data_IF_286017054578
#
_entry.id   IF_286017054578
#
_cell.length_a   1.000
_cell.length_b   1.000
_cell.length_c   1.000
_cell.angle_alpha   90.00
_cell.angle_beta   90.00
_cell.angle_gamma   90.00
#
_symmetry.space_group_name_H-M   'P 1'
#
loop_
_entity.id
_entity.type
_entity.pdbx_description
1 polymer ?
#
# COMPACT_ATOMS: atom_id res chain seq x y z
N UNK A 1 -25.79 8.60 20.05
CA UNK A 1 -25.79 7.38 20.91
C UNK A 1 -24.11 7.55 20.96
N UNK A 2 -23.74 8.10 22.45
CA UNK A 2 -22.04 8.18 22.85
C UNK A 2 -21.52 6.87 23.11
N UNK A 3 -19.94 6.04 22.33
CA UNK A 3 -19.73 4.95 22.28
C UNK A 3 -19.21 4.92 24.07
N UNK A 4 -19.58 3.88 24.43
CA UNK A 4 -19.36 3.66 25.64
C UNK A 4 -17.80 2.87 25.97
N UNK A 5 -17.21 2.94 27.33
CA UNK A 5 -15.37 2.12 27.69
C UNK A 5 -15.73 0.74 27.46
N UNK A 6 -16.94 0.20 27.43
CA UNK A 6 -17.05 -1.46 27.35
C UNK A 6 -16.94 -1.46 25.80
N UNK A 7 -17.92 -1.14 25.04
CA UNK A 7 -17.57 -1.47 23.86
C UNK A 7 -16.16 -0.65 22.99
N UNK A 8 -15.68 -0.17 23.54
CA UNK A 8 -13.85 0.66 23.41
C UNK A 8 -12.95 -0.86 23.77
N UNK A 9 -13.10 -1.43 24.91
CA UNK A 9 -12.53 -2.28 25.50
C UNK A 9 -12.53 -3.80 24.64
N UNK A 10 -13.85 -3.93 24.29
CA UNK A 10 -14.29 -5.28 22.93
C UNK A 10 -13.48 -5.23 21.80
N UNK A 11 -13.88 -3.80 21.10
CA UNK A 11 -13.06 -3.44 19.85
C UNK A 11 -11.94 -4.03 20.39
N UNK A 12 -11.14 -3.52 21.43
CA UNK A 12 -9.05 -3.29 21.65
C UNK A 12 -9.08 -5.00 21.63
N UNK A 13 -9.78 -5.48 22.31
CA UNK A 13 -9.76 -7.21 22.81
C UNK A 13 -10.21 -8.23 21.48
N UNK A 14 -10.52 -7.55 20.66
CA UNK A 14 -11.28 -7.91 18.93
C UNK A 14 -9.66 -7.74 18.06
N UNK A 15 -9.03 -6.95 18.18
CA UNK A 15 -8.27 -6.11 17.27
C UNK A 15 -6.58 -6.67 17.91
N UNK A 16 -6.78 -7.17 18.73
CA UNK A 16 -5.49 -8.26 19.63
C UNK A 16 -5.27 -9.32 19.33
N UNK A 17 -7.04 -10.04 18.80
CA UNK A 17 -6.71 -11.19 18.45
C UNK A 17 -6.31 -11.37 16.65
N UNK A 18 -6.37 -10.28 16.18
CA UNK A 18 -6.20 -10.23 14.69
C UNK A 18 -4.88 -10.71 14.42
N UNK A 19 -4.06 -11.86 14.42
CA UNK A 19 -3.00 -12.01 13.00
C UNK A 19 -2.96 -10.77 11.99
N UNK A 20 -1.28 -10.33 12.61
CA UNK A 20 -0.94 -9.43 11.13
C UNK A 20 -1.29 -10.26 9.49
N UNK A 21 -1.21 -11.50 9.63
CA UNK A 21 -1.70 -12.57 8.39
C UNK A 21 -3.64 -12.17 8.53
N UNK A 22 -4.44 -12.02 9.23
CA UNK A 22 -5.61 -12.25 9.32
C UNK A 22 -6.01 -11.02 8.76
N UNK A 23 -5.99 -9.34 9.33
CA UNK A 23 -6.25 -8.34 8.51
C UNK A 23 -6.30 -8.04 7.20
N UNK A 24 -6.30 -8.92 6.51
CA UNK A 24 -5.98 -8.59 4.81
C UNK A 24 -7.13 -9.62 4.47
N UNK A 25 -8.05 -10.23 5.27
CA UNK A 25 -8.96 -11.08 4.39
C UNK A 25 -10.62 -10.26 5.22
N UNK A 26 -10.76 -9.22 6.39
CA UNK A 26 -11.90 -8.71 6.21
C UNK A 26 -12.46 -7.47 5.41
N UNK A 27 -11.94 -7.34 4.86
CA UNK A 27 -11.78 -6.17 3.68
C UNK A 27 -11.67 -6.27 2.17
N UNK A 28 -12.85 -5.99 1.55
CA UNK A 28 -13.25 -7.02 0.55
C UNK A 28 -12.93 -5.76 -0.68
N UNK A 29 -12.99 -4.62 -0.78
CA UNK A 29 -13.29 -3.45 -1.89
C UNK A 29 -12.30 -2.30 -1.41
N UNK A 30 -11.80 -1.57 -2.60
CA UNK A 30 -10.96 -0.58 -2.12
C UNK A 30 -11.81 0.33 -1.38
N UNK A 31 -13.31 0.67 -1.07
CA UNK A 31 -13.75 1.36 -0.89
C UNK A 31 -14.07 1.31 0.73
N UNK A 32 -13.86 -0.11 1.09
CA UNK A 32 -13.92 -0.55 2.03
C UNK A 32 -12.45 -0.14 3.16
N UNK A 33 -11.32 -0.37 2.07
CA UNK A 33 -10.23 -0.32 3.21
C UNK A 33 -9.84 1.22 2.72
N UNK A 34 -10.47 2.12 1.92
CA UNK A 34 -10.18 3.53 2.69
C UNK A 34 -11.04 3.96 3.41
N UNK A 35 -12.28 3.58 3.59
CA UNK A 35 -13.40 3.99 4.92
C UNK A 35 -12.67 3.59 5.95
N UNK A 36 -12.23 2.16 6.48
CA UNK A 36 -11.41 1.97 7.52
C UNK A 36 -10.10 2.83 7.90
N UNK A 37 -9.34 3.26 6.69
CA UNK A 37 -8.74 3.71 7.10
C UNK A 37 -8.67 5.30 7.23
N UNK A 38 -9.77 6.36 6.86
CA UNK A 38 -10.18 7.45 7.25
C UNK A 38 -10.36 7.00 8.60
N UNK A 39 -11.77 6.09 9.06
CA UNK A 39 -12.10 5.82 10.08
C UNK A 39 -10.68 5.99 11.45
N UNK A 40 -9.90 5.21 10.97
CA UNK A 40 -8.91 4.93 11.84
C UNK A 40 -7.76 6.09 12.17
N UNK A 41 -7.55 6.36 11.18
CA UNK A 41 -6.87 8.20 10.83
C UNK A 41 -7.78 8.98 11.90
N UNK A 42 -8.97 9.01 12.11
CA UNK A 42 -9.63 9.98 12.72
C UNK A 42 -9.21 9.55 13.80
N UNK A 43 -9.64 8.48 14.53
CA UNK A 43 -10.02 7.74 15.95
C UNK A 43 -8.17 8.33 16.33
N UNK A 44 -7.15 8.45 15.56
CA UNK A 44 -6.05 8.72 16.32
C UNK A 44 -5.69 10.18 16.21
N UNK A 45 -6.89 11.30 15.75
CA UNK A 45 -6.61 12.88 15.68
C UNK A 45 -5.84 12.98 14.56
N UNK A 46 -6.50 12.69 13.61
CA UNK A 46 -5.78 13.44 11.99
C UNK A 46 -6.50 13.99 11.74
N UNK A 47 -5.96 15.13 11.21
CA UNK A 47 -7.40 16.34 10.52
C UNK A 47 -7.70 15.78 9.15
N UNK A 48 -7.77 16.82 8.86
CA UNK A 48 -8.91 16.60 7.36
C UNK A 48 -7.43 16.39 6.21
N UNK A 49 -6.58 17.49 6.57
CA UNK A 49 -5.64 17.04 5.36
C UNK A 49 -4.92 16.02 5.32
N UNK A 50 -4.24 15.49 6.54
CA UNK A 50 -3.77 14.18 6.99
C UNK A 50 -3.99 13.03 6.46
N UNK A 51 -5.75 12.91 6.64
CA UNK A 51 -6.61 12.20 6.18
C UNK A 51 -6.56 11.83 4.27
N UNK A 52 -6.30 13.43 3.77
CA UNK A 52 -6.42 13.47 2.19
C UNK A 52 -5.33 13.03 1.40
N UNK A 53 -3.83 13.42 2.57
CA UNK A 53 -2.53 13.17 2.31
C UNK A 53 -2.26 11.21 2.22
N UNK A 54 -3.31 10.53 3.03
CA UNK A 54 -3.33 9.04 3.48
C UNK A 54 -3.94 8.40 2.21
N UNK A 55 -5.02 8.55 1.83
CA UNK A 55 -5.73 8.30 0.94
C UNK A 55 -5.22 8.88 -0.78
N UNK A 56 -4.89 9.92 -0.98
CA UNK A 56 -3.74 10.10 -1.78
C UNK A 56 -2.24 9.03 -2.23
N UNK A 57 -1.20 8.52 -1.22
CA UNK A 57 -0.49 8.05 -0.81
C UNK A 57 -1.06 6.72 -1.15
N UNK A 58 -2.46 6.24 -0.48
CA UNK A 58 -2.74 5.00 -0.72
C UNK A 58 -2.82 4.89 -2.35
N UNK A 59 -4.08 5.89 -3.11
CA UNK A 59 -4.06 5.78 -4.83
C UNK A 59 -2.93 5.80 -5.35
N UNK A 60 -2.22 6.73 -5.09
CA UNK A 60 -0.82 6.53 -5.66
C UNK A 60 -0.07 5.29 -5.94
N UNK A 61 0.03 4.74 -4.70
CA UNK A 61 0.84 3.51 -4.29
C UNK A 61 0.41 2.51 -5.26
N UNK A 62 -0.93 2.24 -5.37
CA UNK A 62 -1.38 1.53 -6.49
C UNK A 62 -1.12 1.43 -7.59
N UNK A 63 -0.20 2.49 -8.49
CA UNK A 63 0.15 2.67 -9.87
C UNK A 63 1.42 2.03 -10.04
N UNK A 64 2.38 2.23 -8.39
CA UNK A 64 3.69 1.94 -8.53
C UNK A 64 4.04 0.28 -9.55
N UNK A 65 5.70 0.76 -9.99
CA UNK A 65 5.70 -0.63 -10.63
C UNK A 65 7.05 -1.19 -9.50
N UNK A 66 7.08 -2.64 -9.69
CA UNK A 66 7.76 -3.74 -9.26
C UNK A 66 9.18 -3.01 -8.52
N UNK A 67 9.64 -2.18 -9.80
CA UNK A 67 11.50 -1.62 -9.14
C UNK A 67 10.78 -0.67 -8.33
N UNK A 68 10.24 0.28 -8.54
CA UNK A 68 9.98 1.45 -7.40
C UNK A 68 9.93 0.94 -6.18
N UNK A 69 9.13 0.19 -6.23
CA UNK A 69 8.91 -0.23 -4.76
C UNK A 69 10.06 -1.06 -3.79
N UNK A 70 10.29 -1.61 -4.78
CA UNK A 70 12.13 -2.17 -4.39
C UNK A 70 13.13 -1.53 -3.85
N UNK A 71 13.14 -0.33 -4.69
CA UNK A 71 13.89 1.17 -4.68
C UNK A 71 13.49 1.66 -3.05
N UNK A 72 12.66 1.82 -3.05
CA UNK A 72 11.64 2.36 -1.67
C UNK A 72 11.81 1.59 -0.88
N UNK A 73 11.94 0.46 -0.67
CA UNK A 73 12.59 -1.27 0.25
C UNK A 73 14.07 -0.76 0.79
N UNK A 74 14.95 -0.45 -0.27
CA UNK A 74 16.16 -0.12 -0.07
C UNK A 74 16.90 0.81 0.25
N UNK A 75 15.84 1.68 0.19
CA UNK A 75 16.41 3.15 0.85
C UNK A 75 15.82 3.29 2.34
N UNK A 76 14.36 2.65 2.52
CA UNK A 76 13.98 2.94 4.00
C UNK A 76 14.48 1.70 5.16
N UNK A 77 15.20 0.54 4.47
CA UNK A 77 16.24 -0.54 5.09
C UNK A 77 17.32 0.08 5.77
N UNK A 78 17.72 1.25 4.30
CA UNK A 78 19.29 1.64 5.04
C UNK A 78 19.18 2.99 5.45
N UNK A 79 17.71 3.14 5.85
CA UNK A 79 17.54 4.42 6.67
C UNK A 79 16.98 4.23 8.32
N UNK A 80 16.93 2.52 8.34
CA UNK A 80 16.57 1.98 9.49
C UNK A 80 15.11 1.60 9.52
N UNK A 81 14.56 2.09 8.98
CA UNK A 81 12.96 1.50 8.84
C UNK A 81 12.79 -0.14 9.17
N UNK A 82 12.30 -0.50 10.33
CA UNK A 82 12.71 -1.52 10.67
C UNK A 82 12.38 -3.03 9.56
N UNK A 83 12.14 -4.33 9.96
CA UNK A 83 12.44 -5.82 9.10
C UNK A 83 10.93 -5.98 8.41
N UNK A 84 9.82 -5.50 9.46
CA UNK A 84 8.63 -5.23 8.79
C UNK A 84 8.12 -4.55 7.82
N UNK A 85 8.70 -3.60 7.77
CA UNK A 85 7.86 -2.81 6.37
C UNK A 85 9.38 -3.45 5.41
N UNK A 86 10.39 -3.61 5.48
CA UNK A 86 10.94 -4.62 4.30
C UNK A 86 10.24 -5.47 4.26
N UNK A 87 9.60 -6.35 5.05
CA UNK A 87 8.60 -7.48 4.51
C UNK A 87 7.52 -7.21 3.79
N UNK A 88 7.15 -5.89 4.18
CA UNK A 88 5.30 -5.42 3.96
C UNK A 88 6.02 -5.49 2.15
N UNK A 89 6.86 -4.33 2.06
CA UNK A 89 7.46 -3.59 0.75
C UNK A 89 7.58 -4.97 -0.19
N UNK A 90 8.41 -5.62 0.31
CA UNK A 90 8.63 -7.15 -0.72
C UNK A 90 7.69 -8.03 -0.84
N UNK A 91 6.49 -8.15 -0.30
CA UNK A 91 5.48 -8.67 -0.40
C UNK A 91 4.49 -7.90 -1.35
N UNK A 92 4.14 -6.38 -1.64
CA UNK A 92 3.56 -5.79 -2.62
C UNK A 92 4.59 -5.35 -4.09
N UNK A 93 5.84 -5.71 -3.72
CA UNK A 93 6.40 -5.45 -4.84
C UNK A 93 6.17 -6.61 -6.01
N UNK A 94 6.05 -7.98 -5.32
CA UNK A 94 5.63 -9.28 -5.45
C UNK A 94 3.79 -9.40 -6.35
N UNK A 95 3.27 -8.70 -5.93
CA UNK A 95 2.15 -8.13 -6.23
C UNK A 95 1.90 -7.50 -7.29
N UNK A 96 2.84 -6.49 -7.24
CA UNK A 96 3.25 -5.32 -8.16
C UNK A 96 3.11 -5.75 -10.08
N UNK A 97 2.61 -4.61 -10.86
CA UNK A 97 3.24 -4.88 -12.43
C UNK A 97 4.62 -4.35 -12.65
N UNK A 98 4.77 -5.25 -13.89
CA UNK A 98 6.37 -4.87 -14.22
C UNK A 98 6.66 -3.79 -15.16
N UNK A 99 7.23 -2.51 -14.85
CA UNK A 99 7.95 -1.64 -15.85
C UNK A 99 7.74 -2.40 -17.11
N UNK A 100 6.88 -1.83 -18.56
CA UNK A 100 7.12 -2.08 -19.54
C UNK A 100 8.37 -2.17 -20.55
N UNK A 101 9.09 -3.39 -20.75
CA UNK A 101 10.08 -2.99 -21.70
C UNK A 101 10.17 -1.90 -22.68
N UNK A 102 11.27 -1.05 -22.98
CA UNK A 102 11.16 -0.46 -24.03
C UNK A 102 10.89 -1.09 -25.53
N UNK A 103 10.15 -0.97 -26.12
CA UNK A 103 9.70 -1.57 -27.67
C UNK A 103 10.87 -1.55 -27.92
N UNK A 104 11.95 -2.15 -28.62
CA UNK A 104 13.06 -2.10 -29.94
C UNK A 104 12.43 -2.01 -30.92
N UNK A 105 12.32 -1.45 -31.62
CA UNK A 105 11.65 -0.66 -32.93
C UNK A 105 13.08 -1.73 -33.82
N UNK A 106 13.10 -2.20 -34.26
CA UNK A 106 14.47 -3.21 -35.01
C UNK A 106 14.67 -1.98 -36.03
N UNK A 107 15.73 -1.83 -36.86
CA UNK A 107 16.43 -0.79 -37.58
C UNK A 107 15.51 -1.16 -38.60
N UNK A 108 14.76 -0.06 -39.80
CA UNK A 108 14.33 -0.55 -40.81
C UNK A 108 14.87 -1.47 -41.49
N UNK A 109 14.66 -2.12 -42.27
CA UNK A 109 15.35 -3.13 -43.06
C UNK A 109 15.09 -2.49 -44.55
N UNK A 110 16.59 -2.09 -44.78
CA UNK A 110 16.60 -1.15 -45.77
C UNK A 110 16.31 -1.80 -47.09
N UNK A 111 15.56 -1.70 -47.48
CA UNK A 111 15.12 -2.87 -48.70
C UNK A 111 16.19 -1.93 -50.12
N UNK A 112 17.02 -2.71 -49.96
CA UNK A 112 17.80 -3.10 -51.41
C UNK A 112 17.19 -2.60 -52.73
N UNK A 113 17.22 -1.04 -53.46
CA UNK A 113 16.93 -0.81 -54.78
C UNK A 113 17.51 -2.08 -55.62
N UNK A 114 16.12 -2.37 -56.60
CA UNK A 114 16.34 -3.01 -57.92
C UNK A 114 16.99 -2.60 -58.59
#
# INVERSE_FOLDING_TARGET
MPVTAAEVAELRQAGQALSLDDVDNTLRTTAEIIGYLIYASRSMGADQTEQLRLVELLVRSTDMWREEIREARDVLVRLGYGRDLALLLTSLARKAKLKPLPVHRGPPERRAPR
#
